data_IF_358013169451
#
_entry.id   IF_358013169451
#
_cell.length_a   1.000
_cell.length_b   1.000
_cell.length_c   1.000
_cell.angle_alpha   90.00
_cell.angle_beta   90.00
_cell.angle_gamma   90.00
#
_symmetry.space_group_name_H-M   'P 1'
#
loop_
_entity.id
_entity.type
_entity.pdbx_description
1 polymer ?
#
# COMPACT_ATOMS: atom_id res chain seq x y z
N UNK A 1 12.92 -12.18 -22.12
CA UNK A 1 12.88 -11.79 -20.93
C UNK A 1 13.16 -10.71 -20.79
N UNK A 2 12.89 -9.45 -20.52
CA UNK A 2 13.54 -8.24 -20.93
C UNK A 2 14.35 -7.55 -19.75
N UNK A 3 15.43 -6.57 -19.68
CA UNK A 3 16.05 -6.04 -18.63
C UNK A 3 15.10 -5.40 -17.74
N UNK A 4 14.27 -4.86 -18.05
CA UNK A 4 13.31 -3.97 -17.18
C UNK A 4 12.90 -5.29 -16.29
N UNK A 5 12.11 -6.34 -16.61
CA UNK A 5 11.40 -7.48 -15.76
C UNK A 5 12.46 -7.76 -15.11
N UNK A 6 13.82 -8.18 -15.51
CA UNK A 6 14.61 -8.76 -14.38
C UNK A 6 15.13 -7.45 -13.17
N UNK A 7 15.60 -6.16 -13.29
CA UNK A 7 15.56 -4.91 -12.68
C UNK A 7 13.98 -5.15 -11.25
N UNK A 8 12.74 -4.97 -12.60
CA UNK A 8 11.70 -4.82 -11.36
C UNK A 8 11.41 -5.96 -10.57
N UNK A 9 12.36 -7.58 -10.70
CA UNK A 9 11.40 -8.26 -10.23
C UNK A 9 12.48 -9.42 -9.54
N UNK A 10 13.73 -9.27 -9.95
CA UNK A 10 14.63 -9.91 -9.28
C UNK A 10 15.48 -9.49 -8.77
N UNK A 11 16.36 -8.22 -8.84
CA UNK A 11 16.94 -7.02 -8.36
C UNK A 11 16.17 -7.12 -6.83
N UNK A 12 14.99 -6.99 -5.86
CA UNK A 12 14.50 -6.90 -5.41
C UNK A 12 14.80 -7.91 -4.41
N UNK A 13 14.91 -9.14 -5.29
CA UNK A 13 15.00 -10.60 -4.12
C UNK A 13 16.49 -10.91 -3.27
N UNK A 14 17.36 -9.67 -3.65
CA UNK A 14 19.23 -9.73 -3.31
C UNK A 14 18.91 -8.62 -1.59
N UNK A 15 17.64 -7.94 -1.94
CA UNK A 15 17.06 -6.72 -0.37
C UNK A 15 16.39 -7.66 0.60
N UNK A 16 15.20 -8.58 0.38
CA UNK A 16 15.10 -9.64 1.53
C UNK A 16 15.78 -10.16 2.42
N UNK A 17 15.09 -10.26 3.69
CA UNK A 17 15.74 -10.89 5.08
C UNK A 17 16.49 -12.31 4.60
N UNK A 18 16.77 -12.96 4.94
CA UNK A 18 17.43 -14.07 4.81
C UNK A 18 16.48 -15.25 5.33
N UNK A 19 15.65 -15.35 6.33
CA UNK A 19 14.75 -16.11 6.55
C UNK A 19 13.55 -16.37 5.60
N UNK A 20 13.40 -15.15 4.82
CA UNK A 20 12.14 -14.83 3.70
C UNK A 20 13.27 -15.64 2.73
N UNK A 21 14.93 -15.38 2.51
CA UNK A 21 15.17 -15.83 1.41
C UNK A 21 15.43 -17.67 1.62
N UNK A 22 15.61 -18.17 2.43
CA UNK A 22 15.72 -19.58 2.60
C UNK A 22 14.03 -19.89 2.37
N UNK A 23 12.89 -19.52 2.86
CA UNK A 23 11.85 -20.13 2.72
C UNK A 23 11.34 -19.83 0.88
N UNK A 24 11.75 -18.48 0.61
CA UNK A 24 11.98 -18.43 -1.33
C UNK A 24 12.41 -20.00 -1.46
N UNK A 25 13.63 -20.18 -1.00
CA UNK A 25 14.79 -21.16 -2.15
C UNK A 25 14.27 -22.68 -1.84
N UNK A 26 13.52 -22.96 -0.77
CA UNK A 26 13.22 -24.21 -0.40
C UNK A 26 11.85 -24.64 -1.31
N UNK A 27 11.64 -23.37 -1.90
CA UNK A 27 9.83 -23.42 -2.78
C UNK A 27 9.20 -23.36 -1.88
N UNK A 28 8.72 -23.48 -0.46
CA UNK A 28 7.75 -23.41 0.25
C UNK A 28 7.05 -21.60 0.25
N UNK A 29 7.41 -20.89 -0.45
CA UNK A 29 6.90 -19.58 -0.34
C UNK A 29 7.05 -19.14 -1.90
N UNK A 30 6.09 -18.34 -2.32
CA UNK A 30 6.03 -17.61 -3.57
C UNK A 30 6.55 -16.27 -3.70
N UNK A 31 7.46 -15.96 -4.23
CA UNK A 31 7.52 -14.48 -4.77
C UNK A 31 6.84 -13.56 -4.10
N UNK A 32 5.80 -13.33 -4.41
CA UNK A 32 4.56 -12.51 -4.18
C UNK A 32 4.37 -12.14 -2.35
N UNK A 33 4.39 -13.53 -2.20
CA UNK A 33 3.94 -13.59 -0.51
C UNK A 33 5.24 -13.45 0.12
N UNK A 34 6.32 -13.77 -0.30
CA UNK A 34 7.88 -13.53 0.41
C UNK A 34 7.66 -11.73 0.45
N UNK A 35 7.72 -11.17 -0.74
CA UNK A 35 7.42 -9.58 -0.63
C UNK A 35 6.72 -9.24 0.45
N UNK A 36 5.61 -9.62 0.38
CA UNK A 36 4.40 -9.03 1.73
C UNK A 36 4.95 -9.53 2.78
N UNK A 37 5.75 -10.51 2.97
CA UNK A 37 5.81 -10.89 4.45
C UNK A 37 7.23 -9.78 4.74
N UNK A 38 8.13 -9.82 4.03
CA UNK A 38 9.43 -9.47 3.97
C UNK A 38 9.22 -7.75 4.54
N UNK A 39 8.13 -6.91 4.60
CA UNK A 39 7.90 -5.39 4.83
C UNK A 39 7.52 -5.60 6.61
N UNK A 40 7.52 -6.87 7.29
CA UNK A 40 7.73 -7.01 8.68
C UNK A 40 9.10 -6.75 9.28
N UNK A 41 9.16 -5.68 9.93
CA UNK A 41 11.13 -5.09 10.29
C UNK A 41 11.75 -6.11 11.50
N UNK A 42 10.67 -6.35 12.60
CA UNK A 42 10.96 -7.25 13.60
C UNK A 42 11.30 -8.80 13.38
N UNK A 43 12.26 -9.03 13.30
CA UNK A 43 12.71 -10.62 12.78
C UNK A 43 12.23 -11.65 13.56
N UNK A 44 12.07 -11.38 14.65
CA UNK A 44 11.05 -12.91 15.49
C UNK A 44 9.78 -12.36 14.81
N UNK A 45 8.89 -11.56 14.96
CA UNK A 45 7.70 -11.38 14.87
C UNK A 45 7.63 -11.98 12.90
N UNK A 46 8.57 -11.54 12.25
CA UNK A 46 8.29 -11.87 11.12
C UNK A 46 8.77 -13.50 10.84
N UNK A 47 9.58 -14.16 11.62
CA UNK A 47 10.04 -15.69 10.94
C UNK A 47 8.66 -16.18 11.84
N UNK A 48 7.95 -15.88 12.93
CA UNK A 48 6.71 -16.90 13.36
C UNK A 48 5.85 -16.15 12.66
N UNK A 49 5.34 -15.65 11.73
CA UNK A 49 4.36 -14.79 10.61
C UNK A 49 4.68 -15.74 9.70
N UNK A 50 6.54 -16.19 8.95
CA UNK A 50 6.27 -17.33 7.97
C UNK A 50 5.86 -18.20 7.83
N UNK A 51 5.96 -18.72 9.52
CA UNK A 51 5.30 -20.29 9.62
C UNK A 51 4.45 -20.04 9.83
N UNK A 52 3.73 -19.43 10.25
CA UNK A 52 1.88 -19.45 10.35
C UNK A 52 1.41 -19.63 8.88
N UNK A 53 1.91 -18.26 7.98
CA UNK A 53 1.26 -18.17 6.41
C UNK A 53 1.99 -19.63 6.00
N UNK A 54 3.12 -20.13 5.92
CA UNK A 54 3.95 -21.88 5.76
C UNK A 54 2.28 -22.64 5.80
N UNK A 55 2.70 -22.43 7.82
CA UNK A 55 1.53 -23.77 8.12
C UNK A 55 0.26 -24.08 7.45
N UNK A 56 -0.70 -22.51 7.72
CA UNK A 56 -1.72 -22.56 7.25
C UNK A 56 -1.91 -22.44 5.60
N UNK A 57 -0.97 -22.35 4.61
CA UNK A 57 -0.76 -21.83 3.33
C UNK A 57 -1.62 -20.22 3.02
N UNK A 58 -1.59 -19.67 3.54
CA UNK A 58 -2.11 -18.47 3.45
C UNK A 58 -1.81 -17.60 1.91
N UNK A 59 -3.21 -17.41 1.22
CA UNK A 59 -3.29 -16.44 -0.25
C UNK A 59 -2.28 -15.50 0.36
N UNK A 60 -1.78 -14.73 -1.05
CA UNK A 60 -1.68 -13.53 -0.84
C UNK A 60 -2.25 -12.06 0.27
N UNK A 61 -3.63 -12.29 -0.27
CA UNK A 61 -4.58 -11.47 0.56
C UNK A 61 -4.62 -11.47 1.84
N UNK A 62 -4.52 -13.01 1.88
CA UNK A 62 -4.68 -13.40 3.54
C UNK A 62 -3.76 -13.11 4.16
N UNK A 63 -2.24 -12.86 3.74
CA UNK A 63 -1.14 -12.20 4.52
C UNK A 63 -1.20 -10.90 4.54
N UNK A 64 -1.53 -9.94 3.58
CA UNK A 64 -1.55 -8.49 3.74
C UNK A 64 -2.80 -7.99 4.62
N UNK A 65 -4.01 -8.92 5.22
CA UNK A 65 -4.70 -8.98 5.85
C UNK A 65 -4.50 -8.91 7.41
N UNK A 66 -3.72 -9.82 7.21
CA UNK A 66 -3.37 -10.40 8.98
C UNK A 66 -2.10 -9.41 9.47
N UNK A 67 -1.19 -9.17 7.90
CA UNK A 67 -0.49 -7.86 8.80
C UNK A 67 -0.79 -6.17 8.69
N UNK A 68 -1.85 -5.76 7.95
CA UNK A 68 -2.79 -4.90 8.63
C UNK A 68 -3.55 -4.87 9.53
N UNK A 69 -4.23 -6.10 10.35
CA UNK A 69 -4.86 -6.98 11.47
C UNK A 69 -3.12 -6.56 12.64
N UNK A 70 -2.40 -6.84 12.52
CA UNK A 70 -1.28 -6.91 13.57
C UNK A 70 -0.67 -5.58 13.95
N UNK A 71 -0.91 -4.67 12.90
CA UNK A 71 -0.42 -3.06 13.33
C UNK A 71 -1.57 -2.50 14.16
N UNK A 72 -2.59 -2.79 14.13
CA UNK A 72 -3.38 -2.39 15.57
C UNK A 72 -4.54 -2.97 16.03
N UNK A 73 -4.95 -2.93 17.68
CA UNK A 73 -5.69 -3.60 18.80
C UNK A 73 -6.79 -2.54 18.58
N UNK A 74 -6.51 -1.05 18.24
CA UNK A 74 -7.62 0.08 17.81
C UNK A 74 -6.84 0.57 16.70
N UNK A 75 -7.75 0.02 15.95
CA UNK A 75 -8.20 0.73 14.21
C UNK A 75 -9.02 0.17 13.67
N UNK A 76 -10.10 0.30 13.01
CA UNK A 76 -10.89 0.24 11.72
C UNK A 76 -10.04 0.64 10.45
N UNK A 77 -10.36 -0.20 9.52
CA UNK A 77 -9.32 -0.56 8.22
C UNK A 77 -8.08 0.82 7.92
N UNK A 78 -6.45 0.75 8.41
CA UNK A 78 -6.34 1.83 7.82
C UNK A 78 -4.76 1.44 6.89
N UNK A 79 -5.32 1.37 6.13
CA UNK A 79 -4.27 2.13 5.37
C UNK A 79 -4.12 4.07 5.11
N UNK A 80 -3.99 4.43 6.18
CA UNK A 80 -4.02 5.99 6.62
C UNK A 80 -2.08 6.39 6.59
N UNK A 81 -1.56 5.64 6.63
CA UNK A 81 0.32 6.36 6.47
C UNK A 81 0.90 6.86 4.91
N UNK A 82 0.15 6.12 4.39
CA UNK A 82 -0.34 6.62 2.89
C UNK A 82 -1.48 6.81 2.90
N UNK A 83 -2.66 7.89 2.82
CA UNK A 83 -2.38 8.62 1.42
C UNK A 83 -3.47 10.02 1.54
N UNK A 84 -3.08 10.96 1.95
CA UNK A 84 -3.69 12.67 1.92
C UNK A 84 -3.90 12.69 0.46
N UNK A 85 -2.30 12.43 0.05
CA UNK A 85 -2.18 12.61 -1.26
C UNK A 85 -2.74 12.28 -2.53
N UNK A 86 -2.94 10.80 -2.62
CA UNK A 86 -4.02 9.65 -3.47
C UNK A 86 -5.10 9.77 -3.48
N UNK A 87 -6.08 10.11 -1.85
CA UNK A 87 -7.52 10.65 -1.49
C UNK A 87 -7.53 11.78 -2.03
N UNK A 88 -6.63 12.70 -2.35
CA UNK A 88 -6.58 14.33 -2.71
C UNK A 88 -6.48 14.10 -3.93
N UNK A 89 -5.81 13.42 -4.90
CA UNK A 89 -6.02 12.57 -6.48
C UNK A 89 -7.06 11.77 -6.66
N UNK A 90 -7.90 11.19 -5.65
CA UNK A 90 -8.72 10.42 -6.49
C UNK A 90 -10.07 11.25 -6.38
N UNK A 91 -10.18 12.22 -5.35
CA UNK A 91 -11.20 13.17 -5.19
C UNK A 91 -10.86 14.02 -6.41
N UNK A 92 -10.13 14.67 -6.90
CA UNK A 92 -9.62 15.96 -8.36
C UNK A 92 -10.26 14.79 -9.13
N UNK A 93 -9.48 13.80 -9.34
CA UNK A 93 -9.90 12.59 -10.37
C UNK A 93 -11.36 12.82 -10.91
N UNK A 94 -12.18 12.19 -9.75
CA UNK A 94 -14.08 11.94 -10.01
C UNK A 94 -14.52 12.94 -10.02
N UNK A 95 -14.05 14.61 -9.14
CA UNK A 95 -14.20 15.68 -9.31
C UNK A 95 -14.34 16.11 -11.22
N UNK A 96 -13.20 16.01 -11.74
CA UNK A 96 -12.99 16.13 -13.20
C UNK A 96 -13.88 15.24 -14.37
N UNK A 97 -14.05 14.32 -13.80
CA UNK A 97 -15.10 13.60 -14.43
C UNK A 97 -16.86 14.02 -14.13
N UNK A 98 -17.12 13.98 -13.12
CA UNK A 98 -18.37 14.04 -12.84
C UNK A 98 -19.08 15.52 -13.26
N UNK A 99 -20.28 15.58 -13.83
CA UNK A 99 -21.29 16.70 -13.96
C UNK A 99 -21.68 17.82 -13.32
N UNK A 100 -20.70 17.86 -12.29
CA UNK A 100 -20.67 19.29 -11.22
C UNK A 100 -20.27 20.22 -11.67
N UNK A 101 -19.64 20.38 -12.99
CA UNK A 101 -18.99 21.30 -13.66
C UNK A 101 -20.54 22.02 -14.52
N UNK A 102 -21.96 21.64 -14.68
CA UNK A 102 -22.61 22.18 -15.05
C UNK A 102 -24.03 22.69 -14.37
N UNK A 103 -23.76 22.40 -12.89
CA UNK A 103 -24.55 22.76 -11.95
C UNK A 103 -23.72 24.34 -11.72
N UNK A 104 -24.21 25.47 -11.31
CA UNK A 104 -23.69 26.66 -11.20
C UNK A 104 -23.55 27.20 -9.50
N UNK A 105 -24.32 26.27 -8.92
CA UNK A 105 -24.54 26.35 -7.39
C UNK A 105 -22.93 25.53 -6.66
N UNK A 106 -23.07 24.13 -7.59
CA UNK A 106 -21.72 23.57 -6.94
C UNK A 106 -20.65 23.80 -7.81
N UNK A 107 -20.39 24.97 -8.91
CA UNK A 107 -19.30 25.38 -9.22
C UNK A 107 -18.59 26.26 -8.09
N UNK A 108 -19.35 27.27 -8.13
CA UNK A 108 -19.37 28.61 -6.93
C UNK A 108 -18.96 27.74 -5.43
N UNK A 109 -19.19 26.88 -4.87
CA UNK A 109 -18.74 26.08 -3.88
C UNK A 109 -17.29 25.64 -3.92
N UNK A 110 -17.34 24.67 -5.13
CA UNK A 110 -15.94 24.25 -5.78
C UNK A 110 -14.75 25.31 -5.74
N UNK A 111 -14.85 26.84 -6.36
CA UNK A 111 -14.39 28.01 -6.68
C UNK A 111 -13.76 28.04 -4.80
N UNK A 112 -14.52 28.12 -4.05
CA UNK A 112 -14.40 28.87 -2.63
C UNK A 112 -13.46 28.17 -2.20
N UNK A 113 -13.70 26.44 -2.32
CA UNK A 113 -12.75 25.61 -1.66
C UNK A 113 -11.42 25.64 -2.17
N UNK A 114 -11.54 25.61 -3.66
CA UNK A 114 -10.08 26.19 -4.30
C UNK A 114 -9.77 27.35 -3.94
N UNK A 115 -10.00 28.27 -3.43
CA UNK A 115 -9.31 29.42 -2.86
C UNK A 115 -8.72 29.12 -1.36
N UNK A 116 -9.21 28.42 -0.92
CA UNK A 116 -8.76 27.92 0.51
C UNK A 116 -7.75 26.85 0.47
N UNK A 117 -7.78 26.48 -0.43
CA UNK A 117 -5.98 25.64 -1.09
C UNK A 117 -5.30 26.39 -1.55
N UNK A 118 -5.23 27.25 -2.25
CA UNK A 118 -4.21 28.01 -2.99
C UNK A 118 -3.94 28.97 -2.08
N UNK A 119 -4.64 29.46 -0.96
CA UNK A 119 -4.08 30.32 0.17
C UNK A 119 -3.95 29.69 1.21
N UNK A 120 -3.51 28.25 0.95
CA UNK A 120 -2.92 27.39 2.40
C UNK A 120 -1.48 27.00 1.79
N UNK A 121 -1.43 27.28 0.26
CA UNK A 121 -0.15 27.22 -0.52
C UNK A 121 0.78 28.83 -0.49
N UNK A 122 0.19 29.70 -0.36
CA UNK A 122 0.66 30.97 -0.18
C UNK A 122 1.11 31.68 1.25
N UNK A 123 0.60 30.99 2.50
CA UNK A 123 0.84 31.58 3.43
C UNK A 123 2.52 30.80 4.17
N UNK A 124 3.52 31.48 4.35
CA UNK A 124 4.70 31.54 4.91
C UNK A 124 4.86 31.63 6.14
#
# INVERSE_FOLDING_TARGET
MTWESFANNRLPLLNLPEDILEALRKGSLEYTKARAIAQIKEMNERVAFLEQAIKESWSLSEIKQRISEKKTPDSTPINESNDYKERFTAAATKLKKSPIWSDQKKRKLLEKLLSQLEALTQSD
#
